data_IF_452150993574
#
_entry.id   IF_452150993574
#
_cell.length_a   1.000
_cell.length_b   1.000
_cell.length_c   1.000
_cell.angle_alpha   90.00
_cell.angle_beta   90.00
_cell.angle_gamma   90.00
#
_symmetry.space_group_name_H-M   'P 1'
#
loop_
_entity.id
_entity.type
_entity.pdbx_description
1 polymer ?
#
# COMPACT_ATOMS: atom_id res chain seq x y z
N UNK A 1 7.84 9.47 -4.40
CA UNK A 1 8.00 8.65 -3.01
C UNK A 1 7.73 8.71 -1.77
N UNK A 2 7.70 10.22 -1.22
CA UNK A 2 6.80 10.21 -0.11
C UNK A 2 5.75 10.34 -0.06
N UNK A 3 5.01 10.96 -0.92
CA UNK A 3 3.57 11.20 -1.18
C UNK A 3 2.86 9.25 -1.21
N UNK A 4 3.76 8.33 -1.91
CA UNK A 4 3.01 7.04 -2.11
C UNK A 4 3.55 6.82 -0.28
N UNK A 5 4.83 6.39 0.12
CA UNK A 5 4.41 5.73 1.33
C UNK A 5 3.56 6.78 2.78
N UNK A 6 3.40 8.38 2.26
CA UNK A 6 2.22 8.49 3.49
C UNK A 6 0.61 7.60 2.89
N UNK A 7 0.34 7.51 1.54
CA UNK A 7 -0.64 7.03 1.20
C UNK A 7 -0.73 5.23 1.67
N UNK A 8 0.31 4.91 1.69
CA UNK A 8 0.75 3.39 2.18
C UNK A 8 0.08 3.64 3.73
N UNK A 9 1.01 4.45 4.38
CA UNK A 9 0.96 4.56 6.26
C UNK A 9 -1.01 4.72 6.36
N UNK A 10 -1.47 5.94 5.22
CA UNK A 10 -3.21 6.08 5.99
C UNK A 10 -3.70 4.76 5.09
N UNK A 11 -3.80 3.77 4.32
CA UNK A 11 -4.26 2.57 4.10
C UNK A 11 -3.72 1.86 4.93
N UNK A 12 -2.42 1.79 5.66
CA UNK A 12 -2.52 0.85 6.99
C UNK A 12 -3.59 1.64 8.45
N UNK A 13 -3.38 2.70 8.30
CA UNK A 13 -4.46 3.03 9.35
C UNK A 13 -5.69 3.19 9.33
N UNK A 14 -6.59 3.04 7.94
CA UNK A 14 -7.51 2.88 7.89
C UNK A 14 -7.75 1.27 7.90
N UNK A 15 -7.15 0.15 7.41
CA UNK A 15 -6.98 -1.38 7.79
C UNK A 15 -6.83 -1.82 9.30
N UNK A 16 -6.26 -0.67 10.09
CA UNK A 16 -6.33 -1.35 11.77
C UNK A 16 -7.27 -1.39 12.25
N UNK A 17 -8.68 -0.46 11.98
CA UNK A 17 -10.28 -0.95 12.65
C UNK A 17 -10.46 -2.79 12.19
N UNK A 18 -10.21 -2.77 11.14
CA UNK A 18 -10.61 -3.98 10.15
C UNK A 18 -11.15 -5.50 10.73
N UNK A 19 -10.06 -5.35 11.56
CA UNK A 19 -10.45 -6.72 12.78
C UNK A 19 -11.65 -6.89 12.95
N UNK A 20 -11.82 -5.54 13.86
CA UNK A 20 -13.12 -5.51 14.72
C UNK A 20 -14.44 -5.10 14.05
N UNK A 21 -14.24 -4.65 12.54
CA UNK A 21 -15.55 -4.38 11.64
C UNK A 21 -16.16 -5.80 11.56
N UNK A 22 -15.75 -6.55 11.29
CA UNK A 22 -16.31 -8.45 11.39
C UNK A 22 -16.61 -9.03 12.84
N UNK A 23 -16.39 -8.54 13.64
CA UNK A 23 -16.98 -8.75 15.18
C UNK A 23 -18.18 -8.09 15.45
N UNK A 24 -19.14 -9.69 15.83
CA UNK A 24 -20.72 -9.48 16.43
C UNK A 24 -21.48 -9.73 14.64
N UNK A 25 -20.68 -10.47 13.77
CA UNK A 25 -21.61 -10.64 12.73
C UNK A 25 -22.72 -12.48 12.74
N UNK A 26 -23.47 -12.01 12.56
CA UNK A 26 -24.76 -13.38 13.06
C UNK A 26 -24.61 -14.39 12.21
N UNK A 27 -23.66 -14.57 10.81
CA UNK A 27 -22.82 -15.93 10.75
C UNK A 27 -21.32 -15.32 9.89
N UNK A 28 -20.81 -15.71 10.84
CA UNK A 28 -18.83 -16.09 10.47
C UNK A 28 -18.80 -16.69 9.79
N UNK A 29 -18.87 -17.93 9.83
CA UNK A 29 -18.87 -18.96 8.25
C UNK A 29 -19.52 -19.06 7.52
N UNK A 30 -20.20 -18.36 7.17
CA UNK A 30 -20.88 -17.52 5.92
C UNK A 30 -19.85 -17.45 4.61
N UNK A 31 -19.98 -18.16 3.69
CA UNK A 31 -18.93 -18.22 2.84
C UNK A 31 -18.96 -16.65 1.94
N UNK A 32 -20.08 -15.86 1.93
CA UNK A 32 -19.17 -14.55 1.87
C UNK A 32 -18.62 -13.89 3.08
N UNK A 33 -18.63 -14.05 4.44
CA UNK A 33 -17.66 -13.45 5.11
C UNK A 33 -16.47 -13.96 5.10
N UNK A 34 -16.57 -14.85 5.10
CA UNK A 34 -15.39 -15.61 4.71
C UNK A 34 -14.35 -15.14 3.59
N UNK A 35 -14.74 -14.77 2.64
CA UNK A 35 -14.61 -14.72 1.57
C UNK A 35 -13.94 -13.37 1.63
N UNK A 36 -14.72 -12.39 2.08
CA UNK A 36 -14.30 -10.76 2.10
C UNK A 36 -13.37 -10.64 3.15
N UNK A 37 -12.94 -11.44 4.78
CA UNK A 37 -11.86 -11.76 5.36
C UNK A 37 -10.71 -12.04 4.40
N UNK A 38 -10.71 -12.78 3.80
CA UNK A 38 -9.94 -13.57 2.87
C UNK A 38 -9.45 -12.25 1.77
N UNK A 39 -10.28 -11.47 1.58
CA UNK A 39 -9.79 -10.66 0.27
C UNK A 39 -9.24 -9.54 1.32
N UNK A 40 -9.65 -8.92 2.49
CA UNK A 40 -8.95 -7.58 3.49
C UNK A 40 -7.35 -8.57 3.64
N UNK A 41 -7.11 -9.69 3.75
CA UNK A 41 -5.77 -10.05 4.41
C UNK A 41 -5.19 -9.80 3.35
N UNK A 42 -5.55 -10.76 2.00
CA UNK A 42 -4.39 -10.73 0.67
C UNK A 42 -4.38 -8.90 0.77
N UNK A 43 -5.36 -7.88 0.58
CA UNK A 43 -5.05 -6.59 0.80
C UNK A 43 -3.82 -5.89 1.65
N UNK A 44 -4.17 -6.45 2.54
CA UNK A 44 -2.54 -6.54 4.00
C UNK A 44 -1.24 -6.82 3.12
N UNK A 45 -1.41 -8.03 2.79
CA UNK A 45 0.19 -8.66 2.32
C UNK A 45 0.48 -8.00 0.58
N UNK A 46 -0.45 -7.35 -0.04
CA UNK A 46 -0.19 -6.59 -1.44
C UNK A 46 0.53 -5.03 -0.53
N UNK A 47 -0.43 -4.43 0.31
CA UNK A 47 -0.02 -3.43 0.83
C UNK A 47 1.72 -3.29 1.22
N UNK A 48 1.38 -4.57 2.27
CA UNK A 48 2.98 -4.71 2.81
C UNK A 48 4.44 -4.97 1.49
N UNK A 49 3.65 -5.94 0.54
CA UNK A 49 4.88 -5.82 -0.53
C UNK A 49 5.00 -4.04 -1.04
N UNK A 50 4.02 -3.37 -1.22
CA UNK A 50 4.66 -2.12 -1.59
C UNK A 50 4.91 -1.40 -1.12
N UNK A 51 4.49 -1.11 0.35
CA UNK A 51 5.59 -0.50 1.67
C UNK A 51 7.10 -0.99 1.91
N UNK A 52 7.49 -2.31 1.45
CA UNK A 52 8.50 -2.50 1.30
C UNK A 52 9.46 -2.40 0.42
N UNK A 53 8.88 -2.57 -0.83
CA UNK A 53 9.95 -2.01 -1.85
C UNK A 53 9.85 -0.74 -1.94
N UNK A 54 8.58 0.59 -1.39
CA UNK A 54 9.29 2.07 -1.01
C UNK A 54 10.21 1.90 -0.32
N UNK A 55 10.26 1.16 0.98
CA UNK A 55 11.21 1.65 1.89
C UNK A 55 13.06 0.96 1.70
N UNK A 56 12.71 0.01 0.92
CA UNK A 56 14.02 -0.50 -0.21
C UNK A 56 14.82 0.94 -0.71
N UNK A 57 14.03 1.02 -1.52
CA UNK A 57 13.95 2.36 -2.33
C UNK A 57 14.86 3.38 -1.71
N UNK A 58 13.94 3.95 -0.80
CA UNK A 58 14.19 4.89 -0.05
C UNK A 58 15.28 5.08 0.94
N UNK A 59 15.98 3.48 0.79
CA UNK A 59 17.22 2.99 1.78
C UNK A 59 18.33 3.18 0.70
N UNK A 60 18.07 2.96 -0.29
CA UNK A 60 18.97 2.67 -1.45
C UNK A 60 19.31 4.32 -1.52
N UNK A 61 18.57 5.36 -1.87
CA UNK A 61 19.17 6.94 -1.97
C UNK A 61 19.57 7.40 -0.75
N UNK A 62 19.11 6.71 0.33
CA UNK A 62 19.83 7.68 1.65
C UNK A 62 21.01 7.70 1.96
N UNK A 63 21.09 6.12 1.81
CA UNK A 63 22.50 5.30 2.59
C UNK A 63 23.45 5.06 1.37
N UNK A 64 23.29 4.44 0.24
CA UNK A 64 23.90 4.27 -0.70
C UNK A 64 24.25 5.11 -2.09
N UNK A 65 23.16 6.04 -1.67
CA UNK A 65 23.75 7.65 -2.59
C UNK A 65 23.81 8.58 -1.86
N UNK A 66 23.13 9.02 -0.91
CA UNK A 66 23.12 10.45 -0.33
C UNK A 66 24.33 10.23 0.43
N UNK A 67 24.75 9.18 1.67
CA UNK A 67 25.55 9.53 2.68
C UNK A 67 26.77 8.95 1.97
N UNK A 68 27.11 7.98 1.13
CA UNK A 68 28.09 7.31 0.24
C UNK A 68 28.86 9.11 -0.46
N UNK A 69 27.93 9.66 -1.28
CA UNK A 69 28.35 10.28 -1.82
C UNK A 69 28.45 11.60 -0.94
N UNK A 70 28.09 11.99 0.40
CA UNK A 70 28.39 12.86 0.98
C UNK A 70 29.72 12.73 1.72
N UNK A 71 30.25 11.56 1.96
CA UNK A 71 31.15 10.99 2.56
C UNK A 71 32.58 11.35 1.57
N UNK A 72 32.11 11.14 0.60
CA UNK A 72 33.23 11.36 -0.53
C UNK A 72 33.52 12.78 -1.12
N UNK A 73 32.63 13.89 -0.89
CA UNK A 73 32.43 15.25 -1.27
C UNK A 73 33.43 15.60 -0.32
N UNK A 74 32.93 15.51 0.89
CA UNK A 74 33.56 15.85 2.24
C UNK A 74 35.05 15.46 2.37
N UNK A 75 35.42 14.36 2.11
CA UNK A 75 37.19 14.61 1.56
C UNK A 75 37.69 15.42 0.56
N UNK A 76 36.61 15.23 -0.62
CA UNK A 76 37.34 16.26 -1.26
C UNK A 76 37.35 17.67 -1.10
N UNK A 77 36.72 18.21 0.13
CA UNK A 77 36.35 19.23 0.17
C UNK A 77 37.40 19.25 1.23
N UNK A 78 37.73 18.84 2.01
CA UNK A 78 38.69 19.12 2.83
C UNK A 78 40.37 18.66 2.54
N UNK A 79 40.26 18.19 0.86
CA UNK A 79 41.70 18.23 0.44
C UNK A 79 41.79 19.75 -0.60
N UNK A 80 40.43 20.22 -0.86
CA UNK A 80 40.36 21.30 -1.90
C UNK A 80 41.60 22.58 -1.62
N UNK A 81 42.87 22.82 -2.55
CA UNK A 81 43.64 23.97 -1.75
C UNK A 81 43.13 25.50 -2.64
N UNK A 82 42.05 25.07 -3.09
CA UNK A 82 41.41 26.94 -4.29
C UNK A 82 39.95 26.57 -4.33
N UNK A 83 39.73 27.58 -4.48
CA UNK A 83 37.93 27.77 -4.69
C UNK A 83 37.68 26.72 -5.86
N UNK A 84 38.08 27.04 -7.12
CA UNK A 84 37.78 26.13 -8.62
C UNK A 84 38.36 24.31 -8.21
N UNK A 85 38.78 24.17 -7.30
CA UNK A 85 38.86 22.77 -6.81
C UNK A 85 37.51 22.46 -6.19
N UNK A 86 37.19 23.18 -5.23
CA UNK A 86 36.14 23.26 -4.35
C UNK A 86 35.05 23.09 -5.38
N UNK A 87 34.60 23.72 -6.04
CA UNK A 87 33.15 24.33 -7.37
C UNK A 87 33.32 22.52 -7.94
N UNK A 88 34.59 22.41 -8.41
CA UNK A 88 34.79 20.83 -9.28
C UNK A 88 34.38 19.96 -8.66
N UNK A 89 34.47 19.42 -7.64
CA UNK A 89 34.33 18.47 -6.44
C UNK A 89 32.64 18.27 -6.25
N UNK A 90 32.23 19.92 -5.88
CA UNK A 90 30.73 19.49 -5.85
C UNK A 90 29.88 19.80 -6.72
N UNK A 91 30.48 19.50 -7.84
CA UNK A 91 29.19 19.59 -9.25
C UNK A 91 29.90 18.30 -9.43
N UNK A 92 31.02 17.56 -9.48
CA UNK A 92 30.70 16.14 -9.67
C UNK A 92 29.92 15.37 -8.70
N UNK A 93 29.68 15.46 -7.23
CA UNK A 93 29.10 15.56 -6.39
C UNK A 93 27.79 15.57 -6.82
N UNK A 94 27.31 16.82 -6.66
CA UNK A 94 25.68 16.85 -7.49
C UNK A 94 25.51 16.03 -8.76
N UNK A 95 26.35 16.06 -9.75
CA UNK A 95 26.04 15.14 -11.02
C UNK A 95 26.29 13.13 -10.26
N UNK A 96 26.96 13.19 -9.64
CA UNK A 96 26.84 11.10 -9.06
C UNK A 96 25.80 11.41 -8.32
N UNK A 97 25.04 12.20 -7.45
CA UNK A 97 23.67 12.14 -6.84
C UNK A 97 22.68 12.18 -7.81
N UNK A 98 22.68 12.72 -8.65
CA UNK A 98 21.82 12.74 -9.97
C UNK A 98 21.68 11.11 -10.64
N UNK A 99 22.56 11.03 -10.98
CA UNK A 99 22.62 9.73 -11.89
C UNK A 99 22.37 8.68 -10.81
N UNK A 100 22.99 8.42 -9.49
CA UNK A 100 23.13 7.44 -8.74
C UNK A 100 21.57 7.71 -7.92
N UNK A 101 20.63 8.58 -7.54
CA UNK A 101 19.57 8.75 -7.51
C UNK A 101 18.40 8.55 -8.96
N UNK A 102 18.95 7.76 -9.80
CA UNK A 102 18.16 6.68 -10.67
C UNK A 102 17.90 8.66 -11.60
N UNK A 103 17.84 9.37 -11.20
CA UNK A 103 17.19 10.59 -12.09
C UNK A 103 17.70 11.30 -13.35
N UNK A 104 18.80 10.32 -13.69
CA UNK A 104 20.06 11.08 -14.80
C UNK A 104 19.31 10.64 -16.15
N UNK A 105 20.00 10.89 -17.22
CA UNK A 105 19.31 10.61 -18.52
C UNK A 105 19.22 9.62 -19.37
N UNK A 106 20.18 8.90 -18.64
CA UNK A 106 20.83 7.32 -18.84
C UNK A 106 19.27 6.42 -18.26
N UNK A 107 18.85 6.65 -16.89
CA UNK A 107 18.10 6.50 -15.82
C UNK A 107 16.67 6.51 -16.34
N UNK A 108 16.54 7.00 -17.24
CA UNK A 108 14.83 7.51 -17.78
C UNK A 108 13.59 6.59 -17.84
N UNK A 109 14.22 5.33 -18.81
CA UNK A 109 13.38 3.96 -18.41
C UNK A 109 13.26 3.24 -17.39
N UNK A 110 13.63 3.79 -16.06
CA UNK A 110 13.90 3.18 -14.61
C UNK A 110 13.06 4.29 -13.89
N UNK A 111 13.35 5.03 -14.40
CA UNK A 111 12.38 6.67 -13.51
C UNK A 111 10.82 6.27 -14.62
N UNK A 112 10.68 6.27 -15.93
CA UNK A 112 9.56 5.90 -16.28
C UNK A 112 8.51 4.34 -15.20
N UNK A 113 9.51 3.43 -15.71
CA UNK A 113 9.15 2.21 -14.83
C UNK A 113 8.28 2.37 -13.06
N UNK A 114 9.64 3.19 -12.82
CA UNK A 114 9.45 3.35 -10.94
C UNK A 114 7.76 4.43 -10.72
N UNK A 115 7.78 5.26 -11.79
CA UNK A 115 6.46 6.23 -11.92
C UNK A 115 4.86 5.38 -12.10
N UNK A 116 5.49 4.57 -13.05
CA UNK A 116 4.03 3.16 -12.59
C UNK A 116 4.07 2.85 -11.84
N UNK A 117 5.08 2.20 -11.29
CA UNK A 117 4.70 1.31 -10.14
C UNK A 117 4.12 2.46 -8.97
N UNK A 118 4.73 3.54 -8.83
CA UNK A 118 4.04 4.85 -8.03
C UNK A 118 2.27 5.15 -8.52
N UNK A 119 2.27 5.14 -9.67
CA UNK A 119 0.67 5.41 -9.95
C UNK A 119 -0.65 4.35 -9.81
N UNK A 120 -0.21 2.98 -9.69
CA UNK A 120 -0.41 2.03 -9.36
C UNK A 120 -0.37 1.41 -7.92
N UNK A 121 0.64 2.21 -7.37
CA UNK A 121 0.71 2.00 -5.52
C UNK A 121 -0.87 3.51 -5.38
N UNK A 122 -0.76 4.23 -6.04
CA UNK A 122 -2.15 5.34 -5.47
C UNK A 122 -3.10 4.82 -6.39
N UNK A 123 -3.49 4.01 -7.22
CA UNK A 123 -4.56 3.39 -7.55
C UNK A 123 -5.08 1.90 -6.51
N UNK A 124 -4.26 1.45 -6.18
CA UNK A 124 -4.62 1.08 -4.78
C UNK A 124 -4.60 1.36 -3.96
N UNK A 125 -4.34 2.72 -3.50
CA UNK A 125 -4.55 3.44 -1.91
C UNK A 125 -6.37 3.68 -2.47
N UNK A 126 -6.72 4.38 -3.61
CA UNK A 126 -8.10 4.61 -4.12
C UNK A 126 -9.14 3.33 -3.84
N UNK A 127 -8.61 2.01 -4.36
CA UNK A 127 -9.13 0.88 -4.14
C UNK A 127 -8.74 0.38 -2.76
N UNK A 128 -8.38 0.43 -2.15
CA UNK A 128 -8.30 -0.11 -0.65
C UNK A 128 -9.10 0.92 0.14
N UNK A 129 -9.19 2.75 -0.19
CA UNK A 129 -10.06 3.67 0.15
C UNK A 129 -11.87 2.87 0.43
N UNK A 130 -11.96 2.36 -0.90
CA UNK A 130 -13.32 2.35 -0.97
C UNK A 130 -14.06 1.10 -0.65
N UNK A 131 -13.00 -0.29 -0.62
CA UNK A 131 -13.72 -1.17 0.33
C UNK A 131 -13.54 -1.29 1.98
N UNK A 132 -12.48 -0.45 2.48
CA UNK A 132 -12.69 -0.02 3.73
C UNK A 132 -13.79 0.82 4.17
N UNK A 133 -14.45 1.85 3.67
CA UNK A 133 -15.66 2.50 3.76
C UNK A 133 -16.97 1.87 3.45
N UNK A 134 -16.91 0.79 2.55
CA UNK A 134 -18.18 -0.31 2.55
C UNK A 134 -17.83 -0.93 3.77
N UNK A 135 -16.86 -1.74 4.08
CA UNK A 135 -16.65 -2.51 5.25
C UNK A 135 -17.16 -1.44 6.59
N UNK A 136 -16.82 -0.54 6.84
CA UNK A 136 -17.42 0.47 7.76
C UNK A 136 -18.58 0.47 8.16
N UNK A 137 -19.19 0.88 6.99
CA UNK A 137 -20.56 0.82 6.94
C UNK A 137 -21.47 0.09 7.13
N UNK A 138 -20.97 -0.79 6.67
CA UNK A 138 -21.82 -2.24 7.36
C UNK A 138 -21.74 -2.57 8.98
N UNK A 139 -20.28 -2.48 9.08
CA UNK A 139 -20.05 -2.68 10.56
C UNK A 139 -20.62 -1.30 11.38
N UNK A 140 -20.90 -0.12 11.21
CA UNK A 140 -21.60 0.65 11.82
C UNK A 140 -22.93 0.57 11.95
N UNK A 141 -23.55 -0.26 10.39
CA UNK A 141 -25.59 -0.28 10.47
C UNK A 141 -25.57 -1.97 11.37
N UNK A 142 -24.44 -2.77 11.78
CA UNK A 142 -24.44 -3.58 12.44
C UNK A 142 -24.51 -3.02 13.83
N UNK A 143 -23.58 -2.34 14.54
CA UNK A 143 -23.64 -1.17 16.01
C UNK A 143 -24.81 -0.74 15.90
N UNK A 144 -25.36 -0.39 15.35
CA UNK A 144 -26.27 0.28 15.60
C UNK A 144 -27.84 -0.39 15.84
N UNK A 145 -27.80 -1.95 15.42
CA UNK A 145 -28.65 -2.46 15.31
C UNK A 145 -28.40 -3.55 16.78
N UNK A 146 -27.40 -3.38 17.40
CA UNK A 146 -27.10 -4.15 18.61
C UNK A 146 -27.78 -3.03 19.64
N UNK A 147 -27.19 -1.73 19.59
CA UNK A 147 -27.51 -0.63 20.63
C UNK A 147 -29.22 0.12 20.22
N UNK A 148 -30.23 -0.44 19.48
CA UNK A 148 -31.61 -0.96 19.38
C UNK A 148 -31.71 -1.56 20.16
N UNK A 149 -31.32 -3.03 19.68
CA UNK A 149 -32.03 -4.57 20.22
C UNK A 149 -31.73 -4.01 22.10
N UNK A 150 -30.19 -3.37 22.59
CA UNK A 150 -29.96 -3.35 23.91
C UNK A 150 -31.35 -2.70 24.76
N UNK A 151 -31.55 -1.09 23.87
CA UNK A 151 -32.60 -0.39 24.58
C UNK A 151 -33.93 -0.92 24.47
N UNK A 152 -34.62 -1.97 23.41
CA UNK A 152 -35.42 -2.08 23.27
C UNK A 152 -35.93 -3.63 24.40
N UNK A 153 -34.63 -4.28 24.63
CA UNK A 153 -34.16 -4.79 25.71
C UNK A 153 -34.76 -4.27 27.32
N UNK A 154 -33.98 -3.24 27.24
CA UNK A 154 -34.39 -2.48 28.87
C UNK A 154 -35.18 -1.90 28.71
N UNK A 155 -36.02 -1.74 28.08
CA UNK A 155 -37.55 -1.43 27.78
C UNK A 155 -38.49 -2.53 28.56
N UNK A 156 -37.90 -3.42 28.38
CA UNK A 156 -39.12 -4.85 28.46
C UNK A 156 -39.92 -5.28 27.26
N UNK A 157 -39.45 -4.64 26.12
CA UNK A 157 -39.54 -5.15 24.49
C UNK A 157 -39.26 -6.27 24.33
N UNK A 158 -39.55 -7.91 24.60
CA UNK A 158 -38.98 -8.74 24.36
C UNK A 158 -40.10 -9.47 23.53
N UNK A 159 -39.93 -9.21 21.71
CA UNK A 159 -40.56 -10.05 20.71
C UNK A 159 -40.54 -9.80 20.13
N UNK A 160 -40.27 -10.53 19.03
CA UNK A 160 -40.87 -10.31 17.21
C UNK A 160 -42.24 -9.75 16.81
N UNK A 161 -43.26 -9.91 17.72
CA UNK A 161 -44.52 -9.43 17.63
C UNK A 161 -45.40 -8.04 17.36
N UNK A 162 -44.19 -7.26 17.77
CA UNK A 162 -44.50 -5.54 17.70
C UNK A 162 -44.65 -4.91 15.94
N UNK A 163 -45.29 -4.36 15.89
CA UNK A 163 -45.85 -3.82 14.97
C UNK A 163 -44.57 -3.62 13.75
N UNK A 164 -43.36 -3.49 14.08
CA UNK A 164 -42.04 -3.02 13.39
C UNK A 164 -41.84 -4.57 13.10
N UNK A 165 -42.25 -5.40 13.06
CA UNK A 165 -41.36 -6.86 12.83
C UNK A 165 -41.86 -7.29 11.57
N UNK A 166 -42.71 -6.81 10.12
CA UNK A 166 -42.78 -6.45 8.95
C UNK A 166 -41.29 -6.09 8.15
N UNK A 167 -40.94 -4.87 9.23
CA UNK A 167 -39.80 -4.28 8.24
C UNK A 167 -38.37 -5.30 8.24
N UNK A 168 -38.46 -6.19 9.66
CA UNK A 168 -36.92 -7.05 10.40
C UNK A 168 -37.32 -8.31 9.01
N UNK A 169 -38.48 -8.19 8.66
CA UNK A 169 -38.49 -9.64 7.83
C UNK A 169 -37.78 -9.73 6.41
N UNK A 170 -38.19 -8.18 5.76
CA UNK A 170 -37.99 -8.22 4.36
C UNK A 170 -36.86 -7.28 4.17
N UNK A 171 -35.96 -7.01 5.33
CA UNK A 171 -34.42 -6.55 5.42
C UNK A 171 -33.16 -7.14 4.91
N UNK A 172 -33.25 -7.01 3.30
CA UNK A 172 -31.80 -7.96 2.55
C UNK A 172 -30.61 -8.24 3.76
N UNK A 173 -30.29 -9.59 4.28
CA UNK A 173 -29.10 -10.00 4.94
C UNK A 173 -27.82 -9.04 5.06
N UNK A 174 -28.45 -7.78 6.11
CA UNK A 174 -27.01 -6.54 5.84
C UNK A 174 -25.60 -7.21 5.88
N UNK A 175 -25.54 -7.98 6.85
CA UNK A 175 -24.36 -8.71 7.05
C UNK A 175 -23.80 -9.74 5.61
N UNK A 176 -24.57 -9.89 4.30
CA UNK A 176 -24.11 -10.63 3.43
C UNK A 176 -23.66 -9.45 2.57
N UNK A 177 -22.10 -9.50 2.52
CA UNK A 177 -21.46 -8.93 0.89
C UNK A 177 -22.42 -9.67 -0.38
N UNK A 178 -23.30 -8.76 -1.16
CA UNK A 178 -23.23 -9.22 -2.21
C UNK A 178 -21.77 -10.09 -3.00
N UNK A 179 -22.72 -11.38 -3.68
CA UNK A 179 -21.51 -12.48 -4.24
C UNK A 179 -21.03 -11.35 -5.41
N UNK A 180 -21.70 -10.76 -6.06
CA UNK A 180 -21.20 -9.30 -7.27
C UNK A 180 -20.02 -8.41 -6.60
N UNK A 181 -20.29 -8.09 -5.35
CA UNK A 181 -19.08 -7.03 -4.90
C UNK A 181 -17.82 -7.96 -4.24
N UNK A 182 -18.08 -9.18 -3.89
CA UNK A 182 -17.00 -9.90 -3.20
C UNK A 182 -16.21 -10.52 -4.46
N UNK A 183 -16.10 -10.76 -5.91
CA UNK A 183 -16.29 -11.31 -7.29
C UNK A 183 -15.15 -9.88 -7.79
N UNK A 184 -16.04 -8.73 -7.69
CA UNK A 184 -15.58 -7.91 -8.68
C UNK A 184 -14.52 -7.12 -7.48
N UNK A 185 -14.28 -7.02 -6.38
CA UNK A 185 -13.00 -6.94 -5.35
C UNK A 185 -11.82 -7.56 -5.20
N UNK A 186 -12.10 -9.38 -5.59
CA UNK A 186 -11.33 -10.31 -5.90
C UNK A 186 -10.25 -9.89 -7.24
N UNK A 187 -11.43 -9.74 -8.30
CA UNK A 187 -10.93 -9.49 -9.33
C UNK A 187 -9.94 -8.13 -9.61
N UNK A 188 -10.57 -7.20 -9.07
CA UNK A 188 -9.27 -5.88 -8.82
C UNK A 188 -8.44 -6.14 -8.02
N UNK A 189 -8.65 -6.90 -7.07
CA UNK A 189 -7.21 -7.01 -6.01
C UNK A 189 -6.01 -7.65 -6.80
N UNK A 190 -6.95 -9.07 -7.25
CA UNK A 190 -5.73 -9.82 -8.38
C UNK A 190 -5.23 -8.76 -9.47
N UNK A 191 -6.23 -8.17 -10.13
CA UNK A 191 -5.35 -7.54 -11.10
C UNK A 191 -4.27 -6.09 -10.80
N UNK A 192 -4.61 -6.00 -9.59
CA UNK A 192 -3.88 -4.71 -8.89
C UNK A 192 -2.66 -5.74 -8.65
N UNK A 193 -2.55 -6.73 -7.85
CA UNK A 193 -1.40 -6.96 -7.79
C UNK A 193 -0.47 -8.33 -8.93
N UNK A 194 -1.10 -8.50 -9.78
CA UNK A 194 -0.77 -9.51 -11.22
C UNK A 194 0.01 -7.99 -11.83
N UNK A 195 -0.45 -6.30 -12.23
CA UNK A 195 -0.25 -5.68 -12.76
C UNK A 195 1.14 -5.32 -11.47
N UNK A 196 1.30 -5.31 -10.59
CA UNK A 196 2.24 -4.44 -9.52
C UNK A 196 3.41 -5.61 -9.76
N UNK A 197 2.89 -6.73 -9.96
CA UNK A 197 4.15 -7.99 -9.96
C UNK A 197 4.84 -7.42 -11.57
N UNK A 198 4.12 -7.47 -12.62
CA UNK A 198 4.62 -6.95 -13.52
C UNK A 198 5.21 -5.51 -13.80
N UNK A 199 5.29 -4.88 -13.15
CA UNK A 199 5.78 -3.64 -13.11
C UNK A 199 7.36 -3.77 -12.25
N UNK A 200 7.25 -4.45 -11.28
CA UNK A 200 8.43 -4.12 -10.46
C UNK A 200 9.48 -5.47 -11.32
N UNK A 201 9.16 -6.73 -11.93
CA UNK A 201 10.12 -7.39 -12.55
C UNK A 201 10.50 -7.07 -13.65
N UNK A 202 9.32 -5.83 -14.61
CA UNK A 202 9.92 -4.76 -15.53
C UNK A 202 11.19 -4.21 -15.04
N UNK A 203 10.99 -3.12 -13.88
CA UNK A 203 11.75 -2.34 -12.93
C UNK A 203 13.29 -3.28 -13.12
N UNK A 204 13.40 -4.39 -12.25
CA UNK A 204 14.65 -4.90 -11.88
C UNK A 204 15.37 -5.81 -13.60
N UNK A 205 14.44 -5.70 -14.60
CA UNK A 205 14.69 -6.20 -15.65
C UNK A 205 15.64 -5.42 -16.51
N UNK A 206 15.63 -4.10 -16.18
CA UNK A 206 15.88 -2.49 -16.68
C UNK A 206 17.66 -2.41 -15.61
N UNK A 207 17.68 -3.16 -14.64
CA UNK A 207 19.11 -3.10 -13.82
C UNK A 207 20.48 -3.26 -14.76
N UNK A 208 20.26 -4.30 -15.41
CA UNK A 208 21.72 -4.41 -16.69
C UNK A 208 21.43 -3.42 -17.30
N UNK A 209 20.95 -2.71 -17.95
CA UNK A 209 20.79 -1.40 -18.81
C UNK A 209 21.39 -0.31 -18.30
N UNK A 210 21.42 -0.32 -16.90
CA UNK A 210 22.68 0.76 -16.22
C UNK A 210 23.59 0.35 -15.61
N UNK A 211 24.76 -0.41 -16.04
CA UNK A 211 25.26 -0.65 -15.61
C UNK A 211 26.99 -0.09 -14.59
N UNK A 212 26.43 1.43 -15.13
CA UNK A 212 27.08 2.40 -14.45
C UNK A 212 26.79 2.79 -12.60
N UNK A 213 25.84 2.20 -11.96
CA UNK A 213 25.34 1.86 -11.08
C UNK A 213 24.88 0.81 -9.79
N UNK A 214 25.94 1.02 -8.81
CA UNK A 214 25.70 -0.62 -8.15
C UNK A 214 24.28 -0.35 -7.43
N UNK A 215 23.19 -1.37 -8.47
CA UNK A 215 22.57 -1.39 -8.05
C UNK A 215 22.12 -3.24 -7.10
N UNK A 216 23.41 -3.64 -7.21
CA UNK A 216 23.31 -5.31 -6.98
C UNK A 216 22.36 -5.35 -5.70
N UNK A 217 22.88 -4.61 -4.36
CA UNK A 217 22.36 -4.05 -3.14
C UNK A 217 20.65 -4.45 -3.17
N UNK A 218 20.13 -3.30 -4.05
CA UNK A 218 18.80 -2.90 -4.12
C UNK A 218 18.29 -4.05 -4.72
N UNK A 219 18.38 -5.09 -6.14
CA UNK A 219 18.31 -5.62 -6.56
C UNK A 219 18.47 -6.74 -5.51
N UNK A 220 19.08 -6.97 -4.83
CA UNK A 220 19.00 -8.29 -3.72
C UNK A 220 18.02 -8.10 -3.17
N UNK A 221 17.53 -6.98 -2.44
CA UNK A 221 16.59 -6.49 -0.97
C UNK A 221 15.62 -6.47 -1.79
N UNK A 222 15.19 -6.07 -3.35
CA UNK A 222 14.02 -6.01 -4.00
C UNK A 222 13.53 -7.81 -4.12
N UNK A 223 14.40 -8.72 -5.34
CA UNK A 223 14.20 -9.54 -5.55
C UNK A 223 13.93 -10.94 -4.09
N UNK A 224 14.47 -11.08 -2.75
CA UNK A 224 14.36 -11.73 -2.11
C UNK A 224 12.70 -11.27 -1.02
N UNK A 225 11.96 -10.31 -1.60
CA UNK A 225 10.62 -10.10 -1.04
C UNK A 225 9.96 -10.85 -2.11
N UNK A 226 9.96 -10.82 -3.71
CA UNK A 226 9.14 -11.34 -4.47
C UNK A 226 9.03 -12.95 -4.73
N UNK A 227 10.49 -13.26 -4.08
CA UNK A 227 10.21 -15.07 -4.16
C UNK A 227 9.04 -15.35 -2.90
#
# INVERSE_FOLDING_TARGET
MKRVEHALCQVWQQMKPSVQLFGGVRNEDGENVVGIKGEVRKCHCVRNEMSHFCMNLQYYIMFEVLEEGWTEFKSKMEAAEDLDALISAHDLYLDGVVEKALLGERSQALVRQLNLVFDLIMRFQGFSARIQEILKEASQKRRLRTLRAEVETAQGNWGVDGEGAGELSGQEDVDCFPERFLYSTRYELDAIKGDYKVLVDGFLKLFPTVPHLDLGLLEQKISFNIS
#
